data_IF_859110613919
#
_entry.id   IF_859110613919
#
_cell.length_a   1.000
_cell.length_b   1.000
_cell.length_c   1.000
_cell.angle_alpha   90.00
_cell.angle_beta   90.00
_cell.angle_gamma   90.00
#
_symmetry.space_group_name_H-M   'P 1'
#
loop_
_entity.id
_entity.type
_entity.pdbx_description
1 polymer ?
#
# COMPACT_ATOMS: atom_id res chain seq x y z
N UNK A 1 -64.20 -8.47 -23.70
CA UNK A 1 -63.01 -7.99 -24.25
C UNK A 1 -62.24 -8.33 -23.97
N UNK A 2 -61.00 -8.12 -24.88
CA UNK A 2 -59.29 -9.31 -24.48
C UNK A 2 -59.09 -7.47 -24.62
N UNK A 3 -57.51 -7.31 -23.34
CA UNK A 3 -56.90 -6.11 -23.30
C UNK A 3 -55.78 -6.71 -24.45
N UNK A 4 -55.45 -6.11 -25.45
CA UNK A 4 -54.50 -5.97 -26.28
C UNK A 4 -52.90 -5.94 -25.67
N UNK A 5 -52.40 -7.13 -25.43
CA UNK A 5 -50.58 -7.04 -25.43
C UNK A 5 -50.43 -6.39 -25.92
N UNK A 6 -49.64 -4.64 -25.60
CA UNK A 6 -48.83 -4.20 -26.45
C UNK A 6 -47.33 -4.47 -26.42
N UNK A 7 -46.61 -5.56 -27.93
CA UNK A 7 -45.79 -5.99 -28.07
C UNK A 7 -44.55 -5.21 -27.62
N UNK A 8 -42.96 -5.59 -27.12
CA UNK A 8 -42.25 -5.22 -27.22
C UNK A 8 -41.72 -4.16 -27.50
N UNK A 9 -41.28 -2.98 -27.25
CA UNK A 9 -41.03 -1.53 -28.76
C UNK A 9 -39.75 -1.97 -28.88
N UNK A 10 -39.50 -1.35 -30.29
CA UNK A 10 -38.58 -2.34 -30.77
C UNK A 10 -36.78 -1.63 -30.35
N UNK A 11 -36.20 -2.53 -30.81
CA UNK A 11 -34.87 -1.90 -29.76
C UNK A 11 -34.19 -0.65 -30.70
N UNK A 12 -33.75 0.35 -30.10
CA UNK A 12 -33.29 1.71 -30.12
C UNK A 12 -32.27 1.16 -30.91
N UNK A 13 -31.99 2.13 -32.10
CA UNK A 13 -30.49 1.84 -32.53
C UNK A 13 -29.30 2.32 -31.63
N UNK A 14 -28.24 1.44 -31.22
CA UNK A 14 -27.16 1.92 -30.50
C UNK A 14 -26.56 4.05 -31.02
N UNK A 15 -26.30 4.44 -30.05
CA UNK A 15 -25.46 5.46 -30.27
C UNK A 15 -23.67 5.46 -31.15
N UNK A 16 -23.86 6.31 -31.71
CA UNK A 16 -22.33 5.76 -32.35
C UNK A 16 -21.31 6.30 -31.08
N UNK A 17 -20.52 5.57 -31.03
CA UNK A 17 -19.70 5.38 -29.95
C UNK A 17 -18.54 6.94 -29.77
N UNK A 18 -18.19 7.10 -30.56
CA UNK A 18 -17.93 8.62 -30.43
C UNK A 18 -18.75 9.63 -29.93
N UNK A 19 -20.08 9.74 -29.82
CA UNK A 19 -21.24 10.09 -29.14
C UNK A 19 -21.63 10.07 -28.21
N UNK A 20 -21.46 8.48 -27.85
CA UNK A 20 -21.62 8.33 -26.33
C UNK A 20 -20.10 8.30 -25.27
N UNK A 21 -18.88 8.43 -26.28
CA UNK A 21 -17.95 9.19 -25.25
C UNK A 21 -17.74 10.35 -24.54
N UNK A 22 -18.20 11.25 -25.80
CA UNK A 22 -18.63 12.85 -26.07
C UNK A 22 -19.64 12.85 -24.79
N UNK A 23 -20.69 12.00 -24.20
CA UNK A 23 -21.62 12.39 -23.03
C UNK A 23 -20.74 12.22 -21.71
N UNK A 24 -19.73 11.76 -21.66
CA UNK A 24 -18.79 11.03 -20.59
C UNK A 24 -18.22 12.33 -19.76
N UNK A 25 -17.97 13.15 -18.60
CA UNK A 25 -16.85 13.76 -18.78
C UNK A 25 -15.42 13.20 -17.96
N UNK A 26 -14.53 14.32 -18.19
CA UNK A 26 -12.79 13.74 -17.96
C UNK A 26 -13.01 13.19 -16.36
N UNK A 27 -12.36 12.59 -15.88
CA UNK A 27 -11.98 12.56 -14.83
C UNK A 27 -11.49 13.57 -13.95
N UNK A 28 -11.38 14.05 -12.91
CA UNK A 28 -10.25 15.08 -12.40
C UNK A 28 -9.12 14.80 -12.33
N UNK A 29 -8.09 15.77 -12.60
CA UNK A 29 -6.27 15.12 -12.57
C UNK A 29 -6.00 14.02 -14.13
N UNK A 30 -7.17 13.49 -14.57
CA UNK A 30 -6.80 12.77 -15.23
C UNK A 30 -7.13 12.91 -16.96
N UNK A 31 -7.39 14.25 -17.45
CA UNK A 31 -7.61 14.46 -18.49
C UNK A 31 -6.61 14.16 -19.92
N UNK A 32 -5.75 13.99 -19.79
CA UNK A 32 -4.77 13.04 -20.71
C UNK A 32 -4.80 11.96 -20.59
N UNK A 33 -5.00 11.08 -19.61
CA UNK A 33 -5.00 9.29 -19.77
C UNK A 33 -6.53 9.25 -20.22
N UNK A 34 -7.45 10.16 -19.82
CA UNK A 34 -9.35 10.00 -20.46
C UNK A 34 -8.81 10.03 -21.78
N UNK A 35 -8.35 10.99 -22.75
CA UNK A 35 -8.52 10.74 -24.12
C UNK A 35 -7.37 10.12 -24.94
N UNK A 36 -6.62 9.58 -24.09
CA UNK A 36 -5.39 8.47 -24.63
C UNK A 36 -6.53 6.94 -24.61
N UNK A 37 -7.29 6.90 -23.22
CA UNK A 37 -8.40 5.93 -23.39
C UNK A 37 -9.23 5.95 -24.41
N UNK A 38 -9.98 7.00 -25.02
CA UNK A 38 -11.08 7.25 -25.56
C UNK A 38 -10.51 7.08 -27.41
N UNK A 39 -9.60 7.75 -27.52
CA UNK A 39 -8.79 7.72 -28.37
C UNK A 39 -8.65 5.77 -29.03
N UNK A 40 -7.95 5.10 -28.21
CA UNK A 40 -7.87 3.60 -27.93
C UNK A 40 -8.90 2.72 -28.31
N UNK A 41 -10.21 2.99 -27.66
CA UNK A 41 -11.24 2.77 -28.14
C UNK A 41 -12.32 2.98 -29.07
N UNK A 42 -11.69 4.24 -29.57
CA UNK A 42 -12.01 4.80 -31.24
C UNK A 42 -11.95 3.98 -32.28
N UNK A 43 -10.35 3.57 -32.10
CA UNK A 43 -9.64 3.37 -32.96
C UNK A 43 -10.47 1.58 -33.10
N UNK A 44 -10.88 0.97 -32.08
CA UNK A 44 -11.53 0.08 -32.31
C UNK A 44 -12.85 -0.18 -32.86
N UNK A 45 -13.76 1.46 -32.77
CA UNK A 45 -14.67 1.40 -32.78
C UNK A 45 -16.15 1.28 -31.46
N UNK A 46 -15.36 1.35 -30.79
CA UNK A 46 -16.13 1.09 -29.02
C UNK A 46 -16.31 2.13 -28.27
N UNK A 47 -17.90 2.22 -28.08
CA UNK A 47 -18.07 2.79 -27.07
C UNK A 47 -17.86 2.75 -25.82
N UNK A 48 -18.71 3.42 -24.84
CA UNK A 48 -17.99 2.97 -23.13
C UNK A 48 -18.97 1.66 -22.66
N UNK A 49 -20.19 1.62 -23.40
CA UNK A 49 -20.65 0.34 -22.87
C UNK A 49 -20.41 -0.75 -23.50
N UNK A 50 -19.59 -0.84 -24.22
CA UNK A 50 -18.87 -1.94 -25.31
C UNK A 50 -17.78 -2.29 -24.74
N UNK A 51 -17.08 -1.22 -23.95
CA UNK A 51 -15.57 -1.52 -23.81
C UNK A 51 -15.90 -1.88 -22.05
N UNK A 52 -17.15 -1.69 -21.41
CA UNK A 52 -17.86 -2.32 -19.87
C UNK A 52 -18.07 -3.44 -19.75
N UNK A 53 -18.78 -4.40 -21.12
CA UNK A 53 -18.81 -5.45 -21.64
C UNK A 53 -17.90 -6.03 -21.96
N UNK A 54 -16.52 -6.00 -22.65
CA UNK A 54 -15.71 -6.68 -23.20
C UNK A 54 -14.57 -6.54 -22.04
N UNK A 55 -14.34 -5.59 -21.80
CA UNK A 55 -12.90 -5.28 -21.01
C UNK A 55 -11.67 -4.59 -21.63
N UNK A 56 -11.26 -4.86 -21.08
CA UNK A 56 -10.12 -4.01 -21.58
C UNK A 56 -8.92 -4.70 -22.25
N UNK A 57 -8.78 -6.31 -22.58
CA UNK A 57 -7.97 -6.99 -22.55
C UNK A 57 -7.98 -7.06 -24.41
N UNK A 58 -9.38 -6.34 -25.12
CA UNK A 58 -8.80 -6.50 -27.04
C UNK A 58 -8.09 -4.60 -27.10
N UNK A 59 -8.02 -3.91 -26.16
CA UNK A 59 -7.81 -2.65 -26.24
C UNK A 59 -6.12 -2.26 -25.30
N UNK A 60 -6.27 -3.54 -24.95
CA UNK A 60 -4.78 -3.28 -24.37
C UNK A 60 -3.56 -4.48 -25.34
N UNK A 61 -4.29 -5.50 -26.23
CA UNK A 61 -3.65 -5.83 -27.08
C UNK A 61 -3.47 -5.08 -28.15
N UNK A 62 -4.50 -3.90 -28.76
CA UNK A 62 -4.07 -3.08 -30.00
C UNK A 62 -3.08 -2.23 -29.75
N UNK A 63 -2.59 -1.92 -28.52
CA UNK A 63 -1.77 -0.89 -28.18
C UNK A 63 -0.77 -1.08 -27.47
N UNK A 64 -0.95 -2.81 -27.58
CA UNK A 64 0.43 -3.61 -26.45
C UNK A 64 0.45 -2.79 -25.16
N UNK A 65 -0.23 -2.67 -23.97
CA UNK A 65 -0.83 -2.27 -23.32
C UNK A 65 -0.02 -3.18 -22.05
N UNK A 66 1.15 -2.67 -21.44
CA UNK A 66 1.49 -3.38 -19.94
C UNK A 66 0.42 -3.50 -19.28
N UNK A 67 0.42 -4.28 -18.33
CA UNK A 67 -0.36 -4.82 -16.81
C UNK A 67 -0.47 -3.45 -16.23
N UNK A 68 0.53 -2.65 -15.92
CA UNK A 68 0.25 -1.61 -15.18
C UNK A 68 -0.09 -0.24 -15.56
N UNK A 69 -0.21 -0.21 -16.71
CA UNK A 69 -0.76 0.49 -18.31
C UNK A 69 -2.13 0.22 -18.56
N UNK A 70 -2.96 -0.97 -18.37
CA UNK A 70 -4.04 -1.43 -18.17
C UNK A 70 -5.18 -1.26 -16.83
N UNK A 71 -4.38 -1.24 -15.89
CA UNK A 71 -4.86 -1.00 -14.38
C UNK A 71 -5.26 0.58 -14.43
N UNK A 72 -3.90 1.34 -14.96
CA UNK A 72 -4.28 2.87 -14.70
C UNK A 72 -5.50 3.04 -15.75
N UNK A 73 -5.51 2.49 -16.70
CA UNK A 73 -6.88 2.94 -17.83
C UNK A 73 -8.05 2.26 -17.27
N UNK A 74 -7.96 1.06 -17.13
CA UNK A 74 -9.51 0.47 -16.08
C UNK A 74 -9.97 1.87 -15.03
N UNK A 75 -8.89 2.18 -14.30
CA UNK A 75 -8.91 2.55 -13.00
C UNK A 75 -9.68 4.64 -13.77
N UNK A 76 -9.00 4.82 -14.95
CA UNK A 76 -9.19 6.19 -15.44
C UNK A 76 -10.71 5.87 -16.14
N UNK A 77 -10.85 4.69 -17.06
CA UNK A 77 -12.44 4.22 -17.24
C UNK A 77 -13.60 4.79 -16.19
N UNK A 78 -13.11 3.57 -15.06
CA UNK A 78 -14.50 3.63 -13.89
C UNK A 78 -14.53 5.56 -13.41
N UNK A 79 -13.39 5.92 -13.38
CA UNK A 79 -13.27 7.09 -12.70
C UNK A 79 -14.10 8.28 -13.61
N UNK A 80 -13.84 7.87 -15.20
CA UNK A 80 -15.48 8.90 -16.33
C UNK A 80 -16.30 7.85 -16.00
N UNK A 81 -16.80 6.92 -15.10
CA UNK A 81 -18.03 6.62 -15.72
C UNK A 81 -18.46 5.37 -16.09
N UNK A 82 -17.35 4.77 -16.88
CA UNK A 82 -17.46 3.43 -17.62
C UNK A 82 -17.52 2.48 -16.58
N UNK A 83 -18.29 1.64 -16.56
CA UNK A 83 -18.75 0.27 -15.15
C UNK A 83 -18.05 -0.92 -15.86
N UNK A 84 -16.36 -0.39 -15.96
CA UNK A 84 -15.60 -1.58 -16.05
C UNK A 84 -15.29 -2.65 -14.22
N UNK A 85 -15.23 -4.18 -14.41
CA UNK A 85 -15.56 -4.28 -13.95
C UNK A 85 -14.31 -4.51 -12.62
N UNK A 86 -14.35 -4.79 -11.55
CA UNK A 86 -13.12 -4.11 -10.78
C UNK A 86 -12.54 -5.66 -10.66
N UNK A 87 -10.94 -5.51 -10.96
CA UNK A 87 -10.43 -6.72 -11.31
C UNK A 87 -10.35 -7.06 -9.35
N UNK A 88 -10.42 -9.02 -9.04
CA UNK A 88 -10.50 -8.78 -7.55
C UNK A 88 -9.15 -8.14 -7.65
N UNK A 89 -8.47 -7.81 -6.60
CA UNK A 89 -7.08 -7.52 -6.20
C UNK A 89 -7.30 -8.54 -4.96
N UNK A 90 -6.40 -9.48 -5.89
CA UNK A 90 -5.92 -11.00 -5.23
C UNK A 90 -5.63 -10.36 -3.85
N UNK A 91 -6.41 -10.67 -2.79
CA UNK A 91 -5.62 -11.08 -1.67
C UNK A 91 -4.27 -11.70 -1.64
N UNK A 92 -3.50 -11.06 -1.64
CA UNK A 92 -2.03 -11.92 -1.24
C UNK A 92 -2.10 -12.62 -0.39
N UNK A 93 -2.39 -14.22 -0.67
CA UNK A 93 -1.64 -15.10 -0.05
C UNK A 93 -0.06 -15.01 0.42
N UNK A 94 0.13 -15.51 1.70
CA UNK A 94 -0.17 -15.71 2.47
C UNK A 94 -0.58 -15.50 3.36
N UNK A 95 -1.90 -15.90 3.90
CA UNK A 95 -2.88 -15.15 4.92
C UNK A 95 -1.86 -15.06 6.44
N UNK A 96 -1.01 -16.02 6.24
CA UNK A 96 -0.04 -15.80 7.76
C UNK A 96 1.30 -16.05 7.15
N UNK A 97 1.87 -15.02 7.16
CA UNK A 97 3.65 -14.66 7.07
C UNK A 97 4.22 -14.80 8.16
N UNK A 98 5.50 -15.90 8.65
CA UNK A 98 5.55 -15.57 9.98
C UNK A 98 6.65 -14.10 9.67
N UNK A 99 6.61 -13.32 10.56
CA UNK A 99 7.19 -12.00 10.56
C UNK A 99 7.72 -11.76 11.39
N UNK A 100 7.61 -12.67 12.64
CA UNK A 100 9.51 -12.47 13.69
C UNK A 100 10.11 -12.47 13.55
N UNK A 101 11.19 -13.12 12.43
CA UNK A 101 12.55 -13.10 11.91
C UNK A 101 12.35 -11.81 11.45
N UNK A 102 11.97 -11.06 11.32
CA UNK A 102 12.04 -9.66 10.31
C UNK A 102 12.46 -8.70 12.06
N UNK A 103 12.31 -9.37 13.05
CA UNK A 103 12.37 -8.31 14.41
C UNK A 103 13.48 -8.93 15.23
N UNK A 104 13.82 -9.96 15.13
CA UNK A 104 14.94 -10.76 15.77
C UNK A 104 16.43 -9.94 15.70
N UNK A 105 16.74 -9.51 16.86
CA UNK A 105 18.06 -8.58 17.08
C UNK A 105 19.22 -9.36 17.02
N UNK A 106 20.24 -9.43 15.90
CA UNK A 106 20.96 -10.50 15.53
C UNK A 106 22.33 -9.75 15.32
N UNK A 107 22.82 -8.62 15.41
CA UNK A 107 23.80 -7.97 14.80
C UNK A 107 23.75 -6.59 15.83
N UNK A 108 25.07 -5.87 16.13
CA UNK A 108 24.75 -4.04 16.66
C UNK A 108 25.15 -3.26 15.70
N UNK A 109 25.13 -3.96 14.71
CA UNK A 109 25.19 -2.89 13.31
C UNK A 109 24.04 -1.63 13.40
N UNK A 110 24.33 -1.04 13.34
CA UNK A 110 23.32 0.62 13.47
C UNK A 110 22.31 0.53 12.27
N UNK A 111 22.40 0.08 11.34
CA UNK A 111 21.00 -0.48 10.27
C UNK A 111 20.21 -1.19 10.50
N UNK A 112 20.94 -2.45 10.63
CA UNK A 112 20.24 -3.59 11.07
C UNK A 112 19.30 -3.24 12.59
N UNK A 113 19.71 -2.79 13.47
CA UNK A 113 18.69 -2.36 14.76
C UNK A 113 17.67 -1.59 14.62
N UNK A 114 18.53 -0.15 13.91
CA UNK A 114 16.94 0.89 13.33
C UNK A 114 16.11 0.13 12.77
N UNK A 115 16.17 -0.93 11.63
CA UNK A 115 15.42 -1.78 11.15
C UNK A 115 14.55 -2.72 11.97
N UNK A 116 15.06 -3.00 12.90
CA UNK A 116 14.43 -3.94 13.12
C UNK A 116 13.72 -3.64 14.86
N UNK A 117 13.67 -2.29 14.86
CA UNK A 117 13.12 -1.72 16.49
C UNK A 117 12.31 -1.13 15.10
N UNK A 118 12.23 -0.91 13.70
CA UNK A 118 10.97 -0.46 13.07
C UNK A 118 9.98 -1.60 12.89
N UNK A 119 10.28 -2.35 12.00
CA UNK A 119 9.31 -3.93 12.05
C UNK A 119 8.80 -4.04 13.37
N UNK A 120 9.83 -4.40 14.62
CA UNK A 120 8.99 -4.83 16.11
C UNK A 120 7.90 -3.68 16.19
N UNK A 121 8.19 -2.47 16.28
CA UNK A 121 6.90 -1.08 16.33
C UNK A 121 5.97 -1.45 15.31
N UNK A 122 6.31 -1.76 14.14
CA UNK A 122 5.27 -2.15 12.74
C UNK A 122 4.43 -3.29 13.06
N UNK A 123 4.37 -4.54 13.65
CA UNK A 123 3.82 -5.32 14.22
C UNK A 123 2.73 -4.79 15.34
N UNK A 124 3.03 -3.38 16.05
CA UNK A 124 1.78 -3.64 16.59
C UNK A 124 1.13 -2.33 16.77
N UNK A 125 1.65 -1.50 15.79
CA UNK A 125 1.59 -0.23 15.17
C UNK A 125 2.07 -0.17 13.56
N UNK A 126 1.03 -0.80 12.70
CA UNK A 126 0.91 -0.71 11.25
C UNK A 126 0.73 0.46 10.81
N UNK A 127 1.58 1.45 10.91
CA UNK A 127 1.50 3.19 10.61
C UNK A 127 1.85 3.21 9.19
N UNK A 128 1.37 3.49 8.20
CA UNK A 128 2.25 3.95 7.09
C UNK A 128 3.48 3.91 7.16
N UNK A 129 4.20 4.38 5.83
CA UNK A 129 5.53 4.82 5.97
C UNK A 129 5.66 5.99 6.31
N UNK A 130 4.64 7.30 6.14
CA UNK A 130 4.72 8.38 6.23
C UNK A 130 5.22 8.52 7.86
N UNK A 131 4.26 8.14 8.54
CA UNK A 131 4.32 8.25 10.06
C UNK A 131 5.05 7.96 10.91
N UNK A 132 6.00 6.53 10.42
CA UNK A 132 7.55 6.41 10.54
C UNK A 132 8.51 7.58 10.30
N UNK A 133 8.12 8.20 9.08
CA UNK A 133 9.00 8.76 8.64
C UNK A 133 9.43 10.45 9.51
N UNK A 134 8.30 10.44 10.08
CA UNK A 134 7.37 12.09 11.14
C UNK A 134 7.74 11.53 12.30
N UNK A 135 8.03 10.04 12.58
CA UNK A 135 7.95 9.80 14.21
C UNK A 135 9.05 10.15 14.95
N UNK A 136 9.01 11.46 15.96
CA UNK A 136 9.87 11.35 17.05
C UNK A 136 10.15 10.78 18.02
N UNK A 137 11.66 10.75 18.60
CA UNK A 137 11.73 10.27 19.60
C UNK A 137 10.80 10.34 20.77
N UNK A 138 10.98 11.56 21.23
CA UNK A 138 10.25 11.92 22.37
C UNK A 138 8.28 11.62 22.27
N UNK A 139 7.83 11.15 21.25
CA UNK A 139 6.42 10.28 20.90
C UNK A 139 6.82 8.64 20.93
N UNK A 140 8.14 8.02 21.80
CA UNK A 140 8.33 6.69 21.85
C UNK A 140 8.74 6.02 23.26
N UNK A 141 7.76 5.84 24.07
CA UNK A 141 8.37 5.82 25.90
C UNK A 141 8.16 4.33 25.69
N UNK A 142 9.68 3.68 26.51
CA UNK A 142 9.44 2.39 26.73
C UNK A 142 8.97 2.99 28.45
N UNK A 143 8.27 1.94 28.55
CA UNK A 143 7.43 1.56 29.95
C UNK A 143 8.57 0.16 30.41
N UNK A 144 8.08 -0.28 31.62
CA UNK A 144 8.59 -2.10 32.21
C UNK A 144 8.20 -3.26 31.21
N UNK A 145 6.92 -2.97 30.39
CA UNK A 145 6.49 -4.04 29.46
C UNK A 145 6.24 -3.55 28.31
N UNK A 146 6.27 -2.58 27.88
CA UNK A 146 5.84 -2.30 26.61
C UNK A 146 6.23 -0.94 25.81
N UNK A 147 6.75 -0.75 24.78
CA UNK A 147 5.94 0.55 24.67
C UNK A 147 5.08 1.46 23.87
N UNK A 148 4.75 3.05 24.07
CA UNK A 148 3.94 3.36 23.94
C UNK A 148 4.28 4.32 22.67
N UNK A 149 3.43 4.31 21.99
CA UNK A 149 3.59 5.62 20.78
C UNK A 149 2.68 6.67 21.49
N UNK A 150 2.64 7.75 21.33
CA UNK A 150 2.08 9.07 21.43
C UNK A 150 1.58 9.78 20.29
N UNK A 151 0.89 9.82 18.89
CA UNK A 151 0.84 10.57 18.34
C UNK A 151 0.03 12.33 18.45
N UNK A 152 0.21 12.96 17.94
CA UNK A 152 -1.41 13.66 17.61
C UNK A 152 -2.79 13.27 17.38
N UNK A 153 -2.93 11.81 17.07
CA UNK A 153 -3.99 11.15 16.39
C UNK A 153 -4.28 10.01 17.62
N UNK A 154 -3.34 10.23 18.78
CA UNK A 154 -3.41 8.73 20.20
C UNK A 154 -2.45 8.23 20.64
N UNK A 155 -2.42 7.27 21.17
CA UNK A 155 -1.60 6.81 21.95
C UNK A 155 -1.94 4.87 21.40
N UNK A 156 -1.03 4.37 21.45
CA UNK A 156 -0.52 3.10 21.20
C UNK A 156 0.31 2.37 22.02
N UNK A 157 -0.73 0.71 22.71
CA UNK A 157 0.50 0.16 23.04
C UNK A 157 1.20 -0.77 22.38
N UNK A 158 1.90 -1.07 22.06
CA UNK A 158 3.26 -1.68 21.21
C UNK A 158 4.13 -2.58 21.92
N UNK A 159 3.38 -3.96 22.67
CA UNK A 159 4.35 -4.95 23.13
C UNK A 159 4.58 -5.41 22.24
N UNK A 160 5.88 -6.24 22.93
CA UNK A 160 7.37 -6.91 22.10
C UNK A 160 8.08 -6.31 21.03
N UNK A 161 8.14 -4.92 21.34
CA UNK A 161 8.98 -4.01 20.90
C UNK A 161 10.05 -3.83 21.70
N UNK A 162 10.07 -3.95 23.21
CA UNK A 162 11.08 -3.45 24.07
C UNK A 162 12.88 -3.85 23.69
N UNK A 163 12.95 -5.05 23.71
CA UNK A 163 14.11 -5.75 23.35
C UNK A 163 14.55 -4.66 21.97
N UNK A 164 14.20 -4.66 20.69
CA UNK A 164 14.77 -4.27 19.69
C UNK A 164 15.08 -2.77 19.76
N UNK A 165 14.03 -2.11 20.67
CA UNK A 165 13.91 -0.47 21.17
C UNK A 165 15.15 -0.21 22.29
N UNK A 166 15.89 -1.22 23.34
CA UNK A 166 16.51 -0.90 23.97
C UNK A 166 17.86 -1.31 23.48
N UNK A 167 17.78 -2.23 22.53
CA UNK A 167 19.15 -2.51 21.56
C UNK A 167 19.51 -1.14 20.95
N UNK A 168 18.29 -0.81 20.11
CA UNK A 168 18.39 0.44 18.94
C UNK A 168 18.93 1.40 19.41
N UNK A 169 18.23 1.92 20.98
CA UNK A 169 18.56 3.44 21.72
C UNK A 169 20.22 2.79 22.41
N UNK A 170 20.68 2.15 22.96
CA UNK A 170 21.62 1.86 23.25
C UNK A 170 22.95 1.94 22.42
N UNK A 171 22.82 1.43 21.15
CA UNK A 171 23.56 1.77 19.73
C UNK A 171 23.23 3.59 19.14
N UNK A 172 21.99 4.26 19.28
CA UNK A 172 22.11 5.28 19.20
C UNK A 172 22.60 6.51 19.65
N UNK A 173 22.83 5.68 21.05
CA UNK A 173 23.43 6.86 21.96
C UNK A 173 24.75 7.13 22.22
N UNK A 174 25.62 5.83 21.54
CA UNK A 174 26.75 6.02 21.51
C UNK A 174 27.56 6.78 20.27
N UNK A 175 26.82 7.12 19.49
CA UNK A 175 26.80 8.38 18.70
C UNK A 175 26.00 9.97 18.45
N UNK A 176 26.88 10.83 18.74
CA UNK A 176 26.32 12.41 19.29
C UNK A 176 25.55 12.46 18.20
N UNK A 177 25.63 12.37 16.62
CA UNK A 177 24.60 12.75 15.76
C UNK A 177 23.17 12.29 15.95
N UNK A 178 23.40 10.90 16.26
CA UNK A 178 22.35 9.95 15.72
C UNK A 178 21.19 10.54 17.69
N UNK A 179 22.06 10.43 18.61
CA UNK A 179 21.68 10.38 19.99
C UNK A 179 21.37 11.75 20.21
N UNK A 180 21.39 13.20 19.46
CA UNK A 180 20.68 14.32 19.52
C UNK A 180 19.38 14.30 18.14
N UNK A 181 19.94 12.76 17.46
CA UNK A 181 18.47 13.09 16.44
C UNK A 181 17.03 12.88 16.82
N UNK A 182 16.29 13.96 16.93
CA UNK A 182 14.90 14.00 16.86
C UNK A 182 14.04 12.97 16.57
N UNK A 183 14.91 12.10 15.32
CA UNK A 183 13.36 11.16 14.55
C UNK A 183 13.77 9.47 15.67
N UNK A 184 12.94 8.86 15.15
CA UNK A 184 13.24 7.18 16.03
C UNK A 184 14.21 6.36 14.84
N UNK A 185 13.68 7.03 13.44
CA UNK A 185 14.51 6.32 12.46
C UNK A 185 15.43 7.26 11.96
N UNK A 186 16.28 8.09 12.22
CA UNK A 186 17.39 8.94 11.78
C UNK A 186 18.45 8.43 10.51
N UNK A 187 18.62 8.78 10.03
CA UNK A 187 19.94 8.87 8.73
C UNK A 187 21.23 8.33 9.13
N UNK A 188 21.44 7.22 9.29
CA UNK A 188 22.84 6.90 9.44
C UNK A 188 23.91 7.39 9.04
N UNK A 189 24.14 7.53 7.69
CA UNK A 189 24.83 8.38 6.84
C UNK A 189 24.36 9.42 5.75
N UNK A 190 25.06 10.16 5.55
CA UNK A 190 24.74 11.55 4.51
C UNK A 190 24.41 11.00 3.07
N UNK A 191 22.77 11.17 2.86
CA UNK A 191 22.60 11.63 1.43
C UNK A 191 23.20 12.18 0.44
N UNK A 192 22.68 12.10 -0.73
CA UNK A 192 22.69 13.04 -1.82
C UNK A 192 21.99 13.89 -1.51
N UNK A 193 23.23 15.41 -0.91
CA UNK A 193 22.02 16.47 -1.15
C UNK A 193 22.95 17.13 0.09
N UNK A 194 22.62 18.70 -0.08
CA UNK A 194 23.78 19.03 0.78
C UNK A 194 23.01 19.55 2.09
N UNK A 195 21.93 19.53 1.99
CA UNK A 195 20.80 19.57 3.16
C UNK A 195 21.06 17.72 3.95
N UNK A 196 21.21 17.10 3.59
CA UNK A 196 21.60 15.54 4.30
C UNK A 196 22.20 15.59 5.23
N UNK A 197 22.27 15.16 6.51
CA UNK A 197 23.04 15.03 7.65
C UNK A 197 22.98 13.58 8.40
N UNK A 198 23.70 13.18 9.10
CA UNK A 198 23.59 11.95 9.72
C UNK A 198 22.86 12.58 10.89
N UNK A 199 21.76 11.69 11.38
CA UNK A 199 20.54 12.11 12.52
C UNK A 199 20.03 12.80 11.77
N UNK A 200 19.78 13.53 10.57
CA UNK A 200 18.50 13.93 9.49
C UNK A 200 17.55 12.96 9.80
N UNK A 201 16.28 13.64 9.01
CA UNK A 201 15.06 12.37 8.26
C UNK A 201 14.86 11.93 7.40
N UNK A 202 14.53 10.36 7.03
CA UNK A 202 14.68 9.99 6.38
C UNK A 202 13.88 10.15 5.57
N UNK A 203 13.71 10.37 3.67
CA UNK A 203 12.98 10.13 2.90
C UNK A 203 12.42 8.55 3.06
N UNK A 204 10.99 8.81 2.60
CA UNK A 204 9.73 7.84 2.55
C UNK A 204 10.68 6.53 1.53
N UNK A 205 11.16 7.32 0.43
CA UNK A 205 11.69 5.76 -0.78
C UNK A 205 12.96 5.29 0.23
N UNK A 206 13.77 6.10 0.82
CA UNK A 206 14.97 5.50 1.88
C UNK A 206 14.31 4.61 2.91
N UNK A 207 13.25 5.06 3.59
CA UNK A 207 12.53 4.03 4.38
C UNK A 207 12.11 2.59 3.61
N UNK A 208 11.47 2.52 2.53
CA UNK A 208 11.24 1.71 1.67
C UNK A 208 12.64 0.96 1.48
N UNK A 209 13.29 1.64 0.98
CA UNK A 209 14.97 1.24 0.34
C UNK A 209 15.29 -0.02 1.32
N UNK A 210 15.63 0.52 2.94
CA UNK A 210 15.71 0.03 4.17
C UNK A 210 15.16 -1.21 4.49
N UNK A 211 13.58 -0.82 4.35
CA UNK A 211 13.28 -2.05 4.77
C UNK A 211 13.23 -3.47 3.65
N UNK A 212 13.15 -3.12 2.75
CA UNK A 212 13.48 -4.24 1.62
C UNK A 212 14.95 -4.61 1.73
N UNK A 213 16.15 -4.00 1.71
CA UNK A 213 17.45 -4.52 1.96
C UNK A 213 17.38 -5.38 3.28
N UNK A 214 16.42 -5.27 4.79
CA UNK A 214 16.61 -5.56 5.75
C UNK A 214 15.95 -7.06 5.69
N UNK A 215 14.55 -7.44 4.52
CA UNK A 215 13.75 -8.51 4.49
C UNK A 215 14.67 -9.26 3.50
N UNK A 216 15.25 -8.95 2.66
CA UNK A 216 16.62 -9.58 2.15
C UNK A 216 18.01 -10.30 2.72
N UNK A 217 18.23 -9.36 3.70
CA UNK A 217 19.33 -9.95 4.54
C UNK A 217 18.48 -10.95 5.56
N UNK A 218 17.35 -11.04 6.08
CA UNK A 218 16.81 -11.76 6.82
C UNK A 218 16.69 -13.04 5.92
N UNK A 219 15.92 -12.97 4.60
CA UNK A 219 15.70 -14.14 3.56
C UNK A 219 16.90 -15.04 3.71
N UNK A 220 18.44 -14.45 3.59
CA UNK A 220 19.61 -14.85 3.24
C UNK A 220 20.69 -15.70 4.31
N UNK A 221 19.88 -15.05 5.93
CA UNK A 221 20.48 -15.29 7.44
C UNK A 221 19.46 -16.55 7.29
N UNK A 222 18.58 -16.43 6.72
CA UNK A 222 17.74 -17.84 7.18
C UNK A 222 17.86 -19.00 6.43
N UNK A 223 18.27 -19.10 5.26
CA UNK A 223 18.57 -19.77 4.69
C UNK A 223 19.98 -20.30 4.99
N UNK A 224 21.31 -19.81 5.19
CA UNK A 224 22.73 -19.73 5.66
C UNK A 224 22.28 -20.44 7.07
N UNK A 225 21.77 -20.30 7.73
CA UNK A 225 21.48 -20.55 9.61
C UNK A 225 20.78 -21.67 9.96
N UNK A 226 20.01 -22.10 8.91
CA UNK A 226 18.58 -23.14 8.98
C UNK A 226 19.07 -24.72 8.50
N UNK A 227 19.34 -25.87 9.80
CA UNK A 227 19.77 -26.67 9.12
C UNK A 227 18.91 -27.66 9.07
N UNK A 228 18.29 -29.11 8.89
CA UNK A 228 17.82 -30.28 8.88
C UNK A 228 16.41 -30.27 8.04
N UNK A 229 15.55 -30.44 8.70
CA UNK A 229 14.20 -30.80 8.38
C UNK A 229 13.39 -29.76 8.57
N UNK A 230 13.96 -28.56 8.93
CA UNK A 230 13.25 -26.66 8.68
C UNK A 230 13.56 -26.51 7.32
N UNK A 231 14.47 -27.06 6.86
CA UNK A 231 15.12 -26.30 5.55
C UNK A 231 14.50 -25.60 4.95
N UNK A 232 13.23 -26.29 4.25
CA UNK A 232 12.23 -26.33 3.20
C UNK A 232 12.08 -25.07 3.41
N UNK A 233 11.17 -25.23 5.00
CA UNK A 233 10.18 -23.88 5.41
C UNK A 233 10.81 -22.55 5.36
N UNK A 234 12.39 -22.72 5.80
CA UNK A 234 13.26 -21.41 6.00
C UNK A 234 13.37 -21.45 4.48
N UNK A 235 13.62 -21.90 3.29
CA UNK A 235 13.80 -21.03 1.80
C UNK A 235 12.17 -20.79 1.22
N UNK A 236 11.47 -21.42 1.60
CA UNK A 236 10.36 -20.85 1.38
C UNK A 236 9.80 -19.52 2.25
N UNK A 237 9.94 -19.21 3.20
CA UNK A 237 9.36 -18.25 3.84
C UNK A 237 10.67 -17.02 3.56
N UNK A 238 11.92 -17.30 2.65
CA UNK A 238 13.08 -16.40 2.44
C UNK A 238 13.09 -16.02 0.99
N UNK A 239 12.26 -16.79 0.51
CA UNK A 239 11.26 -16.26 -1.18
C UNK A 239 10.84 -15.33 -1.21
N UNK A 240 9.68 -15.27 -0.15
CA UNK A 240 8.37 -14.45 0.12
C UNK A 240 9.03 -13.12 0.75
N UNK A 241 10.23 -13.14 1.64
CA UNK A 241 11.05 -12.23 2.12
C UNK A 241 11.89 -11.12 0.98
N UNK A 242 12.17 -12.13 0.08
CA UNK A 242 12.83 -11.26 -0.98
C UNK A 242 12.24 -10.26 -1.98
N UNK A 243 10.91 -10.64 -1.75
CA UNK A 243 9.83 -9.73 -3.07
C UNK A 243 9.36 -8.61 -1.60
N UNK A 244 9.68 -8.59 -0.29
CA UNK A 244 8.37 -8.40 0.52
C UNK A 244 8.73 -6.71 0.41
N UNK A 245 7.04 -5.64 0.49
CA UNK A 245 7.58 -4.76 0.64
C UNK A 245 7.44 -4.06 2.23
N UNK A 246 7.31 -2.48 2.87
CA UNK A 246 7.13 -2.60 3.45
C UNK A 246 5.30 -2.82 3.84
N UNK A 247 5.02 -2.12 2.65
CA UNK A 247 3.33 -1.63 2.86
C UNK A 247 2.53 -3.42 2.78
N UNK A 248 3.28 -4.47 1.97
CA UNK A 248 3.14 -6.24 2.33
C UNK A 248 3.46 -6.36 3.71
N UNK A 249 4.36 -6.37 4.44
CA UNK A 249 3.93 -6.31 5.77
C UNK A 249 3.75 -5.46 6.85
N UNK A 250 3.00 -4.24 6.63
CA UNK A 250 1.90 -4.09 7.42
C UNK A 250 0.39 -4.45 6.92
N UNK A 251 -0.13 -4.55 5.69
CA UNK A 251 -0.74 -5.81 5.52
C UNK A 251 -1.00 -6.77 5.99
N UNK A 252 0.29 -7.54 6.33
CA UNK A 252 0.08 -8.70 6.89
C UNK A 252 -0.43 -9.03 8.67
N UNK A 253 0.53 -8.02 9.22
CA UNK A 253 0.27 -7.14 10.60
C UNK A 253 -1.19 -6.67 10.80
N UNK A 254 -1.86 -6.01 10.07
CA UNK A 254 -3.01 -6.05 9.95
C UNK A 254 -4.10 -7.18 9.73
N UNK A 255 -3.95 -8.40 8.89
CA UNK A 255 -4.32 -9.40 8.84
C UNK A 255 -4.29 -10.18 9.85
N UNK A 256 -2.89 -10.33 11.02
CA UNK A 256 -2.66 -10.77 12.05
C UNK A 256 -3.66 -10.00 13.43
N UNK A 257 -4.45 -9.21 12.83
CA UNK A 257 -5.93 -8.86 13.72
C UNK A 257 -4.58 -7.60 14.91
N UNK A 258 -3.77 -7.26 14.36
CA UNK A 258 -2.99 -5.59 14.88
C UNK A 258 -4.35 -4.72 14.34
N UNK A 259 -4.65 -3.49 15.38
CA UNK A 259 -5.62 -2.62 14.86
C UNK A 259 -4.71 -1.43 14.00
N UNK A 260 -5.61 -0.78 13.38
CA UNK A 260 -5.08 0.08 12.42
C UNK A 260 -4.28 1.43 13.05
N UNK A 261 -3.63 2.29 12.37
CA UNK A 261 -3.18 3.71 13.40
C UNK A 261 -3.92 4.78 13.01
N UNK A 262 -4.58 4.66 11.89
CA UNK A 262 -5.51 6.03 11.70
C UNK A 262 -6.76 5.43 12.10
N UNK A 263 -7.18 6.98 12.58
CA UNK A 263 -9.11 6.69 12.94
C UNK A 263 -9.83 5.79 11.59
N UNK A 264 -10.40 4.69 12.33
CA UNK A 264 -11.38 3.82 11.49
C UNK A 264 -11.96 4.37 10.26
N UNK A 265 -11.00 4.37 9.47
CA UNK A 265 -12.60 4.81 8.16
C UNK A 265 -12.46 6.56 7.80
N UNK A 266 -11.77 7.18 7.91
CA UNK A 266 -11.74 8.41 7.31
C UNK A 266 -12.01 8.48 5.79
N UNK A 267 -11.12 7.43 4.98
CA UNK A 267 -11.19 7.38 3.20
C UNK A 267 -12.36 6.15 3.01
N UNK A 268 -12.37 5.25 4.01
CA UNK A 268 -14.04 4.48 3.58
C UNK A 268 -15.12 4.54 3.66
N UNK A 269 -15.43 5.57 5.08
CA UNK A 269 -16.53 6.07 5.66
C UNK A 269 -16.88 7.04 4.42
N UNK A 270 -16.40 8.12 4.57
CA UNK A 270 -16.49 9.42 3.39
C UNK A 270 -16.55 8.92 2.39
N UNK A 271 -16.01 7.48 1.48
CA UNK A 271 -16.47 7.00 0.33
C UNK A 271 -18.00 6.69 0.52
N UNK A 272 -18.34 5.60 1.08
CA UNK A 272 -19.37 5.17 1.70
C UNK A 272 -20.29 6.30 2.08
N UNK A 273 -20.39 6.97 2.84
CA UNK A 273 -21.21 8.27 2.86
C UNK A 273 -21.60 9.07 2.03
N UNK A 274 -20.69 9.00 1.18
CA UNK A 274 -20.65 10.25 -0.22
C UNK A 274 -21.75 9.22 -0.94
N UNK A 275 -21.61 8.01 -1.21
CA UNK A 275 -21.85 7.12 -2.25
C UNK A 275 -23.80 6.57 -1.67
N UNK A 276 -23.58 6.74 -0.58
CA UNK A 276 -25.13 6.47 0.21
C UNK A 276 -25.46 7.94 0.49
N UNK A 277 -25.04 9.37 0.00
CA UNK A 277 -25.83 10.03 -0.34
C UNK A 277 -26.43 10.27 -1.40
N UNK A 278 -25.37 9.84 -2.68
CA UNK A 278 -25.78 9.97 -3.98
C UNK A 278 -27.04 9.24 -4.30
N UNK A 279 -26.76 7.88 -3.88
CA UNK A 279 -28.18 6.88 -3.94
C UNK A 279 -29.66 7.04 -2.96
N UNK A 280 -29.69 8.29 -2.18
CA UNK A 280 -30.32 8.47 -1.24
C UNK A 280 -31.16 9.92 -2.08
N UNK A 281 -30.51 10.84 -3.30
CA UNK A 281 -31.36 11.75 -3.52
C UNK A 281 -32.38 11.02 -4.84
N UNK A 282 -33.32 11.85 -3.94
CA UNK A 282 -34.53 11.60 -5.23
C UNK A 282 -34.36 11.97 -6.53
N UNK A 283 -34.69 11.57 -7.70
CA UNK A 283 -34.48 12.26 -8.89
C UNK A 283 -35.27 13.20 -9.17
N UNK A 284 -34.44 14.55 -9.50
CA UNK A 284 -35.11 15.64 -9.91
C UNK A 284 -35.94 16.00 -11.31
#
# INVERSE_FOLDING_TARGET
MAKGWQGPLPEMPSLPAARAWARLEPPEGYAVQWRRLIDAALELGLGPEELAESGMDDVAAAREWKPATVALYSKVARYGGVPLPTPPTPEPDPRTLDLRPLTEVRSEDPEHLRTVVWCAIALRWPAPVGSFRDLRREQVHATARRLVVTTDDGEWSVPGALTAWHAWEAVRNRFPALAGSPWVLPALRRGPGYTSQVGGRLSSQALQVTFTKHAVRTALYLRATTTGGRRTRAEALAAVYETLSYDSYRRLALAAGTEPVAARGAVRAERATRANKAAAAPPA
#
